data_IF_378706924255
#
_entry.id   IF_378706924255
#
_cell.length_a   1.000
_cell.length_b   1.000
_cell.length_c   1.000
_cell.angle_alpha   90.00
_cell.angle_beta   90.00
_cell.angle_gamma   90.00
#
_symmetry.space_group_name_H-M   'P 1'
#
loop_
_entity.id
_entity.type
_entity.pdbx_description
1 polymer ?
#
# COMPACT_ATOMS: atom_id res chain seq x y z
N UNK A 1 -2.90 2.17 -20.85
CA UNK A 1 -3.11 3.21 -19.54
C UNK A 1 -2.09 2.43 -18.68
N UNK A 2 -1.09 3.43 -18.06
CA UNK A 2 -0.31 3.02 -17.59
C UNK A 2 -0.84 3.19 -15.59
N UNK A 3 -0.64 2.06 -15.19
CA UNK A 3 -1.25 2.13 -13.55
C UNK A 3 -0.52 3.46 -13.30
N UNK A 4 -1.60 4.04 -11.57
CA UNK A 4 -0.56 4.87 -10.98
C UNK A 4 0.46 4.65 -10.51
N UNK A 5 0.31 3.67 -10.27
CA UNK A 5 1.38 2.85 -9.24
C UNK A 5 3.06 2.74 -10.11
N UNK A 6 3.01 3.15 -11.55
CA UNK A 6 3.86 3.36 -12.45
C UNK A 6 4.68 4.88 -12.14
N UNK A 7 4.14 5.81 -11.79
CA UNK A 7 4.63 6.81 -11.19
C UNK A 7 5.10 6.51 -9.80
N UNK A 8 5.44 5.40 -9.40
CA UNK A 8 6.21 5.70 -8.12
C UNK A 8 6.71 4.77 -7.80
N UNK A 9 7.89 4.93 -7.05
CA UNK A 9 9.13 3.73 -7.15
C UNK A 9 9.41 2.61 -6.15
N UNK A 10 8.82 1.59 -5.82
CA UNK A 10 9.02 0.68 -4.25
C UNK A 10 10.52 1.07 -3.93
N UNK A 11 10.36 1.55 -2.66
CA UNK A 11 11.60 1.22 -1.74
C UNK A 11 11.45 0.10 -1.46
N UNK A 12 12.35 0.29 0.29
CA UNK A 12 12.29 -0.53 1.36
C UNK A 12 10.54 -0.49 2.18
N UNK A 13 10.34 -2.14 2.66
CA UNK A 13 9.08 -2.28 3.23
C UNK A 13 9.44 -1.72 4.51
N UNK A 14 8.81 -0.88 5.15
CA UNK A 14 9.01 -0.36 6.67
C UNK A 14 8.11 -0.94 7.57
N UNK A 15 6.78 -1.49 7.10
CA UNK A 15 6.04 -2.15 7.99
C UNK A 15 5.18 -3.27 7.86
N UNK A 16 4.81 -3.88 8.54
CA UNK A 16 4.28 -5.25 8.24
C UNK A 16 2.93 -5.58 9.26
N UNK A 17 1.82 -5.35 8.42
CA UNK A 17 0.43 -5.84 9.16
C UNK A 17 -0.03 -6.84 8.98
N UNK A 18 -1.11 -7.26 9.64
CA UNK A 18 -2.08 -8.54 9.85
C UNK A 18 -2.65 -8.40 7.96
N UNK A 19 -3.04 -7.20 7.26
CA UNK A 19 -3.49 -6.68 6.57
C UNK A 19 -2.73 -6.38 5.19
N UNK A 20 -1.38 -6.56 5.37
CA UNK A 20 -0.55 -5.92 4.62
C UNK A 20 0.44 -5.66 4.68
N UNK A 21 1.28 -4.83 3.43
CA UNK A 21 2.70 -4.00 4.16
C UNK A 21 2.48 -2.70 3.60
N UNK A 22 3.24 -2.37 4.73
CA UNK A 22 3.49 -0.50 4.08
C UNK A 22 5.07 -0.28 3.86
N UNK A 23 4.62 0.22 2.63
CA UNK A 23 6.25 0.29 1.53
C UNK A 23 6.10 1.69 1.41
N UNK A 24 7.52 2.12 1.22
CA UNK A 24 8.23 3.94 1.01
C UNK A 24 8.37 3.90 -0.20
N UNK A 25 7.61 4.71 -0.86
CA UNK A 25 7.85 5.05 -2.68
C UNK A 25 8.26 6.18 -2.70
N UNK A 26 8.84 6.29 -3.83
CA UNK A 26 9.78 8.00 -4.41
C UNK A 26 8.95 8.32 -5.34
N UNK A 27 7.96 9.06 -5.38
CA UNK A 27 7.56 9.63 -6.50
C UNK A 27 8.70 10.44 -7.59
N UNK A 28 8.46 9.17 -8.97
CA UNK A 28 9.14 9.65 -9.78
C UNK A 28 9.19 11.50 -10.16
N UNK A 29 7.86 12.32 -10.38
CA UNK A 29 8.12 13.63 -11.00
C UNK A 29 8.91 14.54 -9.89
N UNK A 30 9.01 14.39 -9.24
CA UNK A 30 9.60 15.19 -7.71
C UNK A 30 10.56 14.26 -6.52
N UNK A 31 10.33 13.21 -6.50
CA UNK A 31 11.23 12.88 -5.74
C UNK A 31 10.92 12.65 -4.23
N UNK A 32 9.56 12.84 -4.31
CA UNK A 32 8.63 13.19 -2.73
C UNK A 32 8.70 11.24 -2.71
N UNK A 33 8.83 11.56 -1.29
CA UNK A 33 8.73 10.16 -0.24
C UNK A 33 7.73 10.29 0.54
N UNK A 34 6.86 8.68 0.06
CA UNK A 34 5.45 8.41 0.70
C UNK A 34 5.79 6.90 1.36
N UNK A 35 4.68 6.57 2.77
CA UNK A 35 4.54 5.56 2.86
C UNK A 35 2.91 5.05 1.96
N UNK A 36 3.01 3.79 0.94
CA UNK A 36 2.17 3.23 0.29
C UNK A 36 1.40 1.81 1.53
N UNK A 37 0.75 1.81 1.59
CA UNK A 37 -0.21 0.82 2.14
C UNK A 37 -0.56 -0.28 1.19
N UNK A 38 0.09 -1.63 1.09
CA UNK A 38 -0.71 -2.40 0.18
C UNK A 38 -1.06 -3.44 0.90
N UNK A 39 -2.54 -3.13 0.51
CA UNK A 39 -3.09 -4.40 0.85
C UNK A 39 -3.63 -5.59 0.38
N UNK A 40 -3.54 -7.23 0.62
CA UNK A 40 -3.55 -8.29 0.32
C UNK A 40 -5.22 -8.86 0.73
N UNK A 41 -5.86 -8.74 0.22
CA UNK A 41 -7.18 -9.36 0.04
C UNK A 41 -7.54 -10.73 -0.27
N UNK A 42 -6.51 -11.18 -0.44
CA UNK A 42 -6.95 -12.83 -0.30
C UNK A 42 -6.70 -13.14 0.76
N UNK A 43 -5.44 -12.55 1.88
CA UNK A 43 -5.01 -13.19 3.04
C UNK A 43 -6.67 -12.56 4.30
N UNK A 44 -7.56 -11.89 3.57
CA UNK A 44 -8.32 -11.18 4.33
C UNK A 44 -9.39 -12.24 4.55
N UNK A 45 -10.12 -12.26 6.25
CA UNK A 45 -11.30 -12.97 6.44
C UNK A 45 -12.25 -12.40 6.49
N UNK A 46 -13.24 -12.65 5.93
CA UNK A 46 -14.56 -11.74 5.73
C UNK A 46 -14.81 -10.13 6.85
N UNK A 47 -14.66 -10.54 8.08
CA UNK A 47 -14.33 -10.06 9.23
C UNK A 47 -13.45 -8.81 9.34
N UNK A 48 -11.92 -9.41 8.68
CA UNK A 48 -10.99 -8.29 8.10
C UNK A 48 -11.12 -7.24 7.67
N UNK A 49 -11.90 -7.58 6.05
CA UNK A 49 -12.70 -6.69 5.34
C UNK A 49 -13.15 -5.90 5.67
N UNK A 50 -14.47 -6.24 6.49
CA UNK A 50 -15.63 -5.15 6.77
C UNK A 50 -14.94 -4.23 8.14
N UNK A 51 -13.93 -4.46 9.01
CA UNK A 51 -13.09 -3.59 9.56
C UNK A 51 -11.78 -2.71 8.90
N UNK A 52 -11.31 -2.91 7.40
CA UNK A 52 -11.00 -2.13 6.68
C UNK A 52 -11.72 -0.95 5.82
N UNK A 53 -12.89 -1.56 5.57
CA UNK A 53 -13.97 -0.50 4.90
C UNK A 53 -14.56 0.53 5.99
N UNK A 54 -14.25 0.84 6.89
CA UNK A 54 -14.64 1.38 8.11
C UNK A 54 -13.76 2.08 8.37
N UNK A 55 -12.10 1.77 7.80
CA UNK A 55 -11.03 2.79 8.38
C UNK A 55 -10.40 3.77 6.95
N UNK A 56 -11.63 3.66 5.82
CA UNK A 56 -11.02 4.13 5.00
C UNK A 56 -12.28 5.79 4.64
#
# INVERSE_FOLDING_TARGET
MSSPLALYEPLDIIGNGSFGIIRKVSRKADGVIFARKELNFERMSERDRKQIVAEV
#
